data_IF_120182967969
#
_entry.id   IF_120182967969
#
_cell.length_a   1.000
_cell.length_b   1.000
_cell.length_c   1.000
_cell.angle_alpha   90.00
_cell.angle_beta   90.00
_cell.angle_gamma   90.00
#
_symmetry.space_group_name_H-M   'P 1'
#
loop_
_entity.id
_entity.type
_entity.pdbx_description
1 polymer ?
#
# COMPACT_ATOMS: atom_id res chain seq x y z
N UNK A 1 -22.48 -102.08 5.88
CA UNK A 1 -22.30 -100.83 5.70
C UNK A 1 -21.62 -99.84 6.47
N UNK A 2 -20.34 -99.25 6.02
CA UNK A 2 -19.64 -98.83 6.56
C UNK A 2 -19.80 -97.09 6.74
N UNK A 3 -20.15 -96.72 7.86
CA UNK A 3 -20.30 -94.90 8.15
C UNK A 3 -19.11 -94.43 7.91
N UNK A 4 -17.96 -93.80 7.24
CA UNK A 4 -17.28 -92.98 7.62
C UNK A 4 -17.47 -91.55 8.05
N UNK A 5 -17.29 -91.12 9.33
CA UNK A 5 -17.32 -90.15 10.17
C UNK A 5 -15.82 -89.09 9.47
N UNK A 6 -16.64 -87.91 8.84
CA UNK A 6 -16.21 -87.01 8.28
C UNK A 6 -15.57 -85.95 9.82
N UNK A 7 -14.13 -85.78 9.84
CA UNK A 7 -13.65 -85.22 10.96
C UNK A 7 -13.88 -83.86 10.00
N UNK A 8 -14.53 -82.75 10.66
CA UNK A 8 -14.98 -81.63 10.32
C UNK A 8 -14.09 -80.55 11.52
N UNK A 9 -12.97 -79.91 10.70
CA UNK A 9 -11.64 -78.51 11.40
C UNK A 9 -12.56 -77.69 11.53
N UNK A 10 -13.28 -76.92 12.58
CA UNK A 10 -14.25 -75.61 12.98
C UNK A 10 -12.57 -75.09 13.58
N UNK A 11 -12.37 -73.80 12.25
CA UNK A 11 -11.64 -72.80 12.75
C UNK A 11 -12.35 -72.06 13.05
N UNK A 12 -11.90 -71.26 14.55
CA UNK A 12 -12.53 -70.24 15.22
C UNK A 12 -11.17 -69.02 15.08
N UNK A 13 -11.59 -67.94 14.10
CA UNK A 13 -11.26 -66.63 13.76
C UNK A 13 -10.91 -66.00 15.29
N UNK A 14 -10.71 -65.66 15.63
CA UNK A 14 -10.63 -64.41 17.40
C UNK A 14 -9.96 -63.51 16.51
N UNK A 15 -10.91 -62.41 15.77
CA UNK A 15 -10.56 -60.58 15.96
C UNK A 15 -10.48 -59.77 16.67
N UNK A 16 -9.11 -59.76 17.11
CA UNK A 16 -8.71 -59.17 18.37
C UNK A 16 -8.09 -57.64 17.81
N UNK A 17 -9.43 -56.51 17.66
CA UNK A 17 -9.28 -55.18 17.45
C UNK A 17 -8.29 -54.31 18.54
N UNK A 18 -6.66 -54.36 18.80
CA UNK A 18 -5.97 -53.97 19.28
C UNK A 18 -6.12 -52.81 19.38
N UNK A 19 -7.31 -51.19 19.89
CA UNK A 19 -6.74 -50.55 20.02
C UNK A 19 -5.75 -49.56 19.79
N UNK A 20 -4.91 -48.87 19.45
CA UNK A 20 -3.92 -48.28 19.25
C UNK A 20 -4.26 -46.94 19.81
N UNK A 21 -4.41 -46.98 21.52
CA UNK A 21 -4.28 -45.15 22.06
C UNK A 21 -2.97 -44.72 21.76
N UNK A 22 -2.68 -44.11 20.35
CA UNK A 22 -1.61 -43.07 20.17
C UNK A 22 -2.42 -42.14 21.17
N UNK A 23 -0.75 -41.58 21.88
CA UNK A 23 -1.31 -40.41 22.77
C UNK A 23 -1.78 -39.58 21.76
N UNK A 24 -2.86 -38.50 22.44
CA UNK A 24 -3.52 -37.34 21.51
C UNK A 24 -2.11 -36.53 22.05
N UNK A 25 -1.70 -36.14 21.06
CA UNK A 25 -0.94 -35.01 21.01
C UNK A 25 -1.60 -33.81 20.53
N UNK A 26 -2.05 -33.02 21.68
CA UNK A 26 -2.36 -31.53 21.77
C UNK A 26 -1.95 -31.03 20.12
N UNK A 27 -2.43 -31.67 19.45
CA UNK A 27 -2.22 -30.16 17.99
C UNK A 27 -2.16 -28.74 18.71
N UNK A 28 -0.97 -28.19 18.94
CA UNK A 28 -1.47 -26.53 19.01
C UNK A 28 -1.72 -25.79 17.42
N UNK A 29 -2.89 -25.89 17.92
CA UNK A 29 -3.56 -24.82 16.68
C UNK A 29 -2.44 -23.68 16.17
N UNK A 30 -2.26 -23.47 15.19
CA UNK A 30 -0.98 -22.71 14.25
C UNK A 30 -1.74 -21.70 13.29
N UNK A 31 -2.36 -20.05 13.88
CA UNK A 31 -2.98 -18.96 12.57
C UNK A 31 -1.85 -18.86 12.33
N UNK A 32 -2.06 -19.05 10.63
CA UNK A 32 -1.05 -18.26 10.14
C UNK A 32 -1.73 -17.30 8.78
N UNK A 33 -1.60 -16.19 8.63
CA UNK A 33 -1.64 -15.58 7.95
C UNK A 33 -0.52 -14.89 6.80
N UNK A 34 -0.76 -14.58 5.69
CA UNK A 34 -0.16 -14.00 4.91
C UNK A 34 -0.20 -12.40 4.28
N UNK A 35 0.42 -11.37 4.42
CA UNK A 35 -0.14 -10.32 3.78
C UNK A 35 1.10 -9.64 2.71
N UNK A 36 0.00 -9.50 1.81
CA UNK A 36 0.34 -8.32 0.41
C UNK A 36 0.59 -7.15 0.16
N UNK A 37 1.19 -5.90 0.15
CA UNK A 37 1.33 -5.01 -0.13
C UNK A 37 1.32 -3.85 -1.56
N UNK A 38 0.07 -3.14 -1.39
CA UNK A 38 0.68 -2.11 -2.46
C UNK A 38 0.34 -0.84 -2.53
N UNK A 39 1.14 0.60 -2.43
CA UNK A 39 1.07 1.48 -2.43
C UNK A 39 -0.01 2.07 -2.51
N UNK A 40 -1.34 2.87 -2.44
CA UNK A 40 -2.28 3.68 -3.18
C UNK A 40 -2.28 5.05 -2.36
N UNK A 41 -3.00 5.66 -3.03
CA UNK A 41 -3.73 7.18 -1.94
C UNK A 41 -4.89 6.95 -1.98
N UNK A 42 -5.36 7.86 -0.72
CA UNK A 42 -6.94 8.09 -0.74
C UNK A 42 -6.46 9.66 -0.32
N UNK A 43 -7.70 10.40 -0.71
CA UNK A 43 -8.13 11.81 -0.46
C UNK A 43 -6.36 12.30 -0.78
N UNK A 44 -5.79 12.25 -1.67
CA UNK A 44 -4.63 12.68 -1.86
C UNK A 44 -3.32 12.43 -0.51
N UNK A 45 -3.83 11.31 0.11
CA UNK A 45 -2.47 10.89 1.33
C UNK A 45 -1.83 9.78 0.88
N UNK A 46 -1.08 9.52 1.56
CA UNK A 46 -0.64 8.25 0.94
C UNK A 46 -0.73 7.15 1.62
N UNK A 47 -0.66 5.92 1.15
CA UNK A 47 -1.42 4.59 2.41
C UNK A 47 -1.22 3.34 1.45
N UNK A 48 -0.99 2.06 2.38
CA UNK A 48 -0.57 1.48 1.83
C UNK A 48 -1.52 0.04 2.13
N UNK A 49 -1.66 -0.34 0.86
CA UNK A 49 -3.14 -1.16 0.69
C UNK A 49 -2.47 -2.37 1.38
N UNK A 50 -2.74 -3.21 2.34
CA UNK A 50 -2.52 -4.42 2.77
C UNK A 50 -3.90 -5.16 2.44
N UNK A 51 -3.33 -6.14 2.08
CA UNK A 51 -4.35 -7.53 1.50
C UNK A 51 -3.82 -8.29 2.91
N UNK A 52 -4.35 -9.09 3.59
CA UNK A 52 -4.18 -10.21 4.65
C UNK A 52 -4.90 -11.69 3.85
N UNK A 53 -4.27 -12.78 4.26
CA UNK A 53 -4.72 -13.80 3.45
C UNK A 53 -4.80 -15.31 4.59
N UNK A 54 -5.67 -15.59 5.10
CA UNK A 54 -6.09 -16.76 5.82
C UNK A 54 -5.28 -17.91 5.08
N UNK A 55 -3.89 -18.29 5.33
CA UNK A 55 -3.05 -19.58 4.88
C UNK A 55 -3.28 -20.80 5.53
N UNK A 56 -3.89 -21.20 6.53
CA UNK A 56 -3.62 -22.44 7.72
C UNK A 56 -5.26 -22.68 7.84
N UNK A 57 -5.46 -24.20 7.65
CA UNK A 57 -7.02 -24.39 7.93
C UNK A 57 -7.81 -24.15 9.03
N UNK A 58 -6.62 -23.75 10.03
CA UNK A 58 -7.35 -23.02 11.50
C UNK A 58 -7.55 -21.66 11.19
N UNK A 59 -6.57 -20.69 10.49
CA UNK A 59 -6.93 -19.33 10.34
C UNK A 59 -8.29 -19.43 9.27
N UNK A 60 -8.71 -20.33 8.58
CA UNK A 60 -9.77 -20.44 7.96
C UNK A 60 -11.19 -20.97 8.67
N UNK A 61 -11.01 -21.78 9.31
CA UNK A 61 -12.21 -22.14 10.28
C UNK A 61 -12.57 -21.27 11.42
N UNK A 62 -11.54 -20.96 11.72
CA UNK A 62 -11.11 -19.94 12.98
C UNK A 62 -10.47 -18.76 13.31
N UNK A 63 -10.59 -17.62 12.50
CA UNK A 63 -9.97 -16.50 11.95
C UNK A 63 -10.49 -15.42 13.49
N UNK A 64 -8.94 -15.07 13.98
CA UNK A 64 -8.50 -14.05 14.73
C UNK A 64 -8.82 -12.36 14.28
N UNK A 65 -9.70 -12.22 15.22
CA UNK A 65 -9.19 -10.13 14.95
C UNK A 65 -7.98 -9.45 15.03
N UNK A 66 -7.51 -9.22 13.66
CA UNK A 66 -6.11 -8.50 13.82
C UNK A 66 -6.05 -7.12 14.28
N UNK A 67 -4.97 -6.68 14.82
CA UNK A 67 -4.24 -5.69 14.22
C UNK A 67 -3.00 -5.08 13.28
N UNK A 68 -3.29 -4.28 12.55
CA UNK A 68 -2.03 -4.12 11.54
C UNK A 68 -1.21 -2.85 11.92
N UNK A 69 -0.30 -3.10 11.80
CA UNK A 69 0.54 -2.02 12.46
C UNK A 69 1.65 -1.66 11.46
N UNK A 70 1.91 -0.45 10.70
CA UNK A 70 2.95 0.24 9.97
C UNK A 70 3.74 1.11 10.59
N UNK A 71 4.86 0.99 10.82
CA UNK A 71 6.12 1.39 10.66
C UNK A 71 6.95 1.94 9.75
N UNK A 72 7.30 3.48 9.83
CA UNK A 72 8.23 3.84 9.35
C UNK A 72 9.77 3.52 9.20
N UNK A 73 10.44 4.20 8.23
CA UNK A 73 12.00 3.75 8.14
C UNK A 73 12.87 4.43 9.60
N UNK A 74 12.24 5.30 10.36
CA UNK A 74 12.67 5.66 11.43
C UNK A 74 12.37 4.71 12.56
N UNK A 75 11.28 3.86 12.42
CA UNK A 75 10.94 3.02 13.71
C UNK A 75 9.61 3.44 14.08
N UNK A 76 9.14 4.52 13.59
CA UNK A 76 7.67 5.21 14.01
C UNK A 76 6.37 4.83 13.78
N UNK A 77 5.78 3.96 14.44
CA UNK A 77 4.35 3.74 13.77
C UNK A 77 3.65 4.88 13.52
N UNK A 78 3.40 4.53 11.61
CA UNK A 78 2.62 5.96 11.10
C UNK A 78 1.34 5.56 10.89
N UNK A 79 0.70 4.14 10.85
CA UNK A 79 -0.76 4.10 10.68
C UNK A 79 -0.95 2.96 11.31
N UNK A 80 -2.47 2.86 11.72
CA UNK A 80 -2.77 1.45 12.52
C UNK A 80 -4.19 0.96 11.72
N UNK A 81 -4.45 -0.49 11.71
CA UNK A 81 -6.05 -0.79 11.56
C UNK A 81 -6.12 -2.12 12.14
N UNK A 82 -7.66 -2.24 12.09
CA UNK A 82 -8.42 -2.77 12.47
C UNK A 82 -9.08 -4.28 11.23
N UNK A 83 -9.10 -5.39 11.58
CA UNK A 83 -9.38 -6.75 11.03
C UNK A 83 -10.43 -7.39 11.88
N UNK A 84 -11.82 -7.27 11.89
CA UNK A 84 -12.57 -8.32 12.81
C UNK A 84 -12.79 -9.47 12.45
N UNK A 85 -12.89 -10.45 12.98
CA UNK A 85 -13.46 -11.87 13.00
C UNK A 85 -14.34 -11.41 11.14
N UNK A 86 -15.24 -10.83 11.42
CA UNK A 86 -16.41 -10.88 10.27
C UNK A 86 -15.67 -10.31 9.04
N UNK A 87 -14.90 -9.34 8.94
CA UNK A 87 -14.21 -9.05 7.55
C UNK A 87 -13.64 -10.51 7.01
N UNK A 88 -13.21 -11.17 8.01
CA UNK A 88 -12.67 -12.59 6.98
C UNK A 88 -12.97 -13.92 6.88
N UNK A 89 -14.73 -13.40 6.71
CA UNK A 89 -15.83 -14.97 6.47
C UNK A 89 -15.21 -15.65 5.06
N UNK A 90 -14.93 -14.71 4.13
CA UNK A 90 -13.83 -15.23 2.95
C UNK A 90 -12.64 -16.03 2.78
N UNK A 91 -12.09 -15.83 4.11
CA UNK A 91 -10.32 -16.26 4.44
C UNK A 91 -9.64 -14.67 4.14
N UNK A 92 -9.88 -14.26 3.82
CA UNK A 92 -9.53 -12.26 2.85
C UNK A 92 -9.84 -11.23 3.32
N UNK A 93 -8.80 -9.97 3.54
CA UNK A 93 -9.73 -8.72 3.86
C UNK A 93 -8.50 -7.83 3.70
N UNK A 94 -9.24 -6.53 2.66
CA UNK A 94 -8.20 -5.49 2.08
C UNK A 94 -8.24 -4.32 3.25
N UNK A 95 -7.30 -3.67 4.11
CA UNK A 95 -7.46 -2.57 4.62
C UNK A 95 -6.07 -0.93 4.13
N UNK A 96 -6.42 -0.51 4.61
CA UNK A 96 -5.22 1.09 4.31
C UNK A 96 -5.12 1.21 5.48
N UNK A 97 -4.00 1.73 4.62
CA UNK A 97 -2.89 1.92 6.09
C UNK A 97 -2.05 3.29 6.15
N UNK A 98 -2.05 4.17 6.74
CA UNK A 98 -1.68 5.38 6.51
C UNK A 98 -0.02 5.19 6.62
N UNK A 99 0.91 5.72 5.86
CA UNK A 99 1.70 5.57 5.19
C UNK A 99 3.07 7.07 5.91
N UNK A 100 2.18 8.41 5.94
CA UNK A 100 2.52 9.68 6.66
C UNK A 100 1.76 10.74 6.45
N UNK A 101 1.84 11.31 7.80
CA UNK A 101 0.96 12.87 7.27
C UNK A 101 1.60 13.47 6.30
N UNK A 102 1.69 13.66 4.68
CA UNK A 102 2.32 13.93 3.72
C UNK A 102 2.87 13.15 2.83
N UNK A 103 4.09 13.68 2.69
CA UNK A 103 4.90 12.79 1.72
C UNK A 103 5.51 11.52 2.82
N UNK A 104 5.25 10.31 2.41
CA UNK A 104 6.01 9.02 2.66
C UNK A 104 7.77 9.21 2.36
N UNK A 105 8.25 8.70 3.13
CA UNK A 105 9.92 8.73 3.16
C UNK A 105 9.99 7.34 2.63
N UNK A 106 10.93 7.53 1.42
CA UNK A 106 11.93 6.56 1.42
C UNK A 106 12.90 5.53 2.17
N UNK A 107 12.82 4.30 2.00
CA UNK A 107 13.37 3.21 3.10
C UNK A 107 12.61 2.04 3.57
N UNK A 108 12.67 1.35 4.51
CA UNK A 108 12.37 0.32 4.88
C UNK A 108 10.99 0.25 5.51
N UNK A 109 9.77 -0.05 5.46
CA UNK A 109 8.53 0.00 6.43
C UNK A 109 8.36 -1.33 6.54
N UNK A 110 8.14 -1.68 8.06
CA UNK A 110 7.37 -2.86 9.15
C UNK A 110 6.41 -2.97 9.05
N UNK A 111 5.66 -3.84 8.39
CA UNK A 111 4.49 -4.54 8.34
C UNK A 111 4.72 -5.33 9.76
N UNK A 112 3.76 -5.20 10.93
CA UNK A 112 3.15 -6.40 11.42
C UNK A 112 1.79 -6.85 11.70
N UNK A 113 1.14 -7.74 11.50
CA UNK A 113 0.03 -8.45 12.05
C UNK A 113 0.48 -9.10 13.32
N UNK A 114 -0.66 -8.80 14.25
CA UNK A 114 -0.76 -8.82 15.05
C UNK A 114 -2.05 -9.38 15.67
N UNK A 115 -2.83 -10.67 16.93
CA UNK A 115 -3.99 -10.49 17.12
C UNK A 115 -4.28 -9.32 17.95
N UNK A 116 -5.14 -9.36 18.34
CA UNK A 116 -6.22 -7.99 18.48
C UNK A 116 -6.66 -8.04 20.03
N UNK A 117 -6.49 -8.97 20.64
CA UNK A 117 -6.35 -9.43 22.46
C UNK A 117 -5.02 -9.55 23.10
N UNK A 118 -4.13 -10.19 22.97
CA UNK A 118 -2.64 -10.72 23.44
C UNK A 118 -1.92 -10.11 22.63
N UNK A 119 -1.99 -8.97 21.61
CA UNK A 119 -0.92 -8.42 21.07
C UNK A 119 -0.11 -9.79 20.39
N UNK A 120 -0.42 -11.02 20.44
CA UNK A 120 1.07 -11.93 19.73
C UNK A 120 1.01 -11.75 18.20
N UNK A 121 2.41 -11.73 17.91
CA UNK A 121 2.78 -11.59 16.64
C UNK A 121 2.15 -12.91 15.40
N UNK A 122 1.16 -12.70 14.64
CA UNK A 122 1.36 -13.82 13.50
C UNK A 122 1.98 -13.88 11.84
N UNK A 123 2.41 -12.35 11.83
CA UNK A 123 3.03 -11.65 10.47
C UNK A 123 3.45 -10.65 10.72
N UNK A 124 5.40 -10.57 10.22
CA UNK A 124 6.45 -9.78 10.22
C UNK A 124 6.55 -9.69 8.81
N UNK A 125 6.42 -8.43 7.88
CA UNK A 125 6.87 -8.16 6.55
C UNK A 125 7.28 -7.03 6.35
N UNK A 126 8.53 -6.95 5.68
CA UNK A 126 9.68 -5.70 5.49
C UNK A 126 8.93 -5.27 4.00
N UNK A 127 8.91 -4.03 3.57
CA UNK A 127 8.62 -3.32 2.76
C UNK A 127 9.62 -2.42 2.10
N UNK A 128 10.20 -2.29 0.80
CA UNK A 128 11.41 -1.22 0.92
C UNK A 128 11.14 -0.45 -0.32
N UNK A 129 11.11 1.03 0.21
CA UNK A 129 10.95 1.49 -1.22
C UNK A 129 11.87 2.86 -1.94
N UNK A 130 11.72 3.43 -2.73
CA UNK A 130 13.28 4.18 -3.18
C UNK A 130 12.85 5.70 -3.06
N UNK A 131 11.61 5.88 -2.94
CA UNK A 131 11.05 7.28 -2.88
C UNK A 131 9.94 7.49 -3.62
N UNK A 132 9.62 8.84 -4.14
CA UNK A 132 8.68 8.98 -5.31
C UNK A 132 9.95 9.84 -5.86
N UNK A 133 9.98 10.05 -7.32
CA UNK A 133 10.52 10.23 -8.34
C UNK A 133 10.25 11.07 -9.06
N UNK A 134 9.78 12.40 -8.81
CA UNK A 134 9.00 13.71 -9.97
C UNK A 134 9.88 14.27 -10.80
N UNK A 135 9.45 14.48 -12.22
CA UNK A 135 9.77 15.28 -13.00
C UNK A 135 8.89 15.59 -13.74
N UNK A 136 8.97 17.22 -14.05
CA UNK A 136 8.17 18.21 -14.52
C UNK A 136 8.84 17.99 -16.28
N UNK A 137 8.27 17.51 -17.07
CA UNK A 137 7.85 16.75 -18.11
C UNK A 137 7.49 18.13 -19.21
N UNK A 138 6.39 19.11 -19.23
CA UNK A 138 5.97 20.20 -19.53
C UNK A 138 5.38 21.63 -18.78
N UNK A 139 5.78 22.36 -19.18
CA UNK A 139 5.07 23.78 -18.76
C UNK A 139 4.71 24.53 -19.97
N UNK A 140 2.86 24.53 -19.77
CA UNK A 140 2.53 25.37 -20.16
C UNK A 140 1.54 26.42 -19.43
N UNK A 141 1.89 27.83 -19.84
CA UNK A 141 1.03 29.27 -19.60
C UNK A 141 0.17 29.89 -20.17
N UNK A 142 -0.83 30.62 -19.78
CA UNK A 142 -1.31 31.39 -20.63
C UNK A 142 -1.30 32.93 -19.80
N UNK A 143 -1.17 33.77 -20.36
CA UNK A 143 -0.60 35.68 -20.30
C UNK A 143 -1.18 36.58 -20.55
N UNK A 144 -1.85 37.49 -20.14
CA UNK A 144 -2.53 38.47 -20.50
C UNK A 144 -0.72 39.78 -20.35
N UNK A 145 -1.29 40.45 -21.77
CA UNK A 145 -0.11 41.61 -21.94
C UNK A 145 -1.29 42.63 -22.08
N UNK A 146 -0.04 43.73 -21.01
CA UNK A 146 -1.22 44.98 -20.86
C UNK A 146 0.06 46.53 -22.13
N UNK A 147 -0.70 47.43 -21.95
CA UNK A 147 -0.69 48.25 -23.18
C UNK A 147 1.06 48.91 -23.01
N UNK A 148 1.31 48.86 -21.65
CA UNK A 148 2.91 49.78 -20.92
C UNK A 148 3.79 48.23 -21.54
N UNK A 149 3.39 46.97 -22.41
CA UNK A 149 4.30 46.32 -22.91
C UNK A 149 4.72 44.89 -21.61
N UNK A 150 4.31 45.17 -20.64
CA UNK A 150 4.54 44.21 -19.73
C UNK A 150 3.61 42.51 -19.26
N UNK A 151 3.90 41.62 -18.97
CA UNK A 151 2.77 40.63 -18.70
C UNK A 151 2.46 40.05 -17.94
N UNK A 152 1.76 39.51 -17.31
CA UNK A 152 0.69 38.84 -16.70
C UNK A 152 0.76 37.05 -16.93
N UNK A 153 1.07 36.22 -16.18
CA UNK A 153 1.04 34.92 -16.28
C UNK A 153 -0.52 34.86 -15.11
N UNK A 154 -1.65 34.28 -16.27
CA UNK A 154 -2.97 34.42 -15.46
C UNK A 154 -2.90 32.28 -14.86
N UNK A 155 -2.56 31.19 -15.68
CA UNK A 155 -2.58 30.08 -15.43
C UNK A 155 -1.40 29.31 -16.03
N UNK A 156 -1.20 28.34 -15.22
CA UNK A 156 -0.04 27.42 -15.62
C UNK A 156 -0.69 26.12 -15.87
N UNK A 157 -0.32 25.12 -16.27
CA UNK A 157 -0.38 23.76 -16.78
C UNK A 157 0.56 22.83 -16.77
N UNK A 158 1.08 22.07 -15.94
CA UNK A 158 2.29 21.85 -15.57
C UNK A 158 2.13 20.13 -15.47
N UNK A 159 2.56 19.73 -16.59
CA UNK A 159 2.57 18.21 -16.63
C UNK A 159 3.80 17.53 -16.14
N UNK A 160 3.49 16.18 -15.03
CA UNK A 160 4.52 15.77 -14.10
C UNK A 160 4.45 14.28 -14.38
N UNK A 161 5.42 14.07 -14.08
CA UNK A 161 5.76 12.16 -14.07
C UNK A 161 6.32 11.76 -12.92
N UNK A 162 5.46 10.25 -12.16
CA UNK A 162 6.41 10.07 -11.13
C UNK A 162 7.03 8.61 -11.73
N UNK A 163 8.31 8.65 -11.68
CA UNK A 163 9.19 7.51 -11.75
C UNK A 163 9.25 6.34 -10.52
N UNK A 164 9.17 7.26 -9.73
CA UNK A 164 9.54 6.53 -8.09
C UNK A 164 8.47 5.30 -8.20
N UNK A 165 8.34 5.01 -6.86
CA UNK A 165 7.82 3.79 -6.14
C UNK A 165 7.02 4.39 -5.10
N UNK A 166 6.54 5.11 -4.15
CA UNK A 166 6.08 6.21 -3.72
C UNK A 166 5.27 7.12 -4.85
N UNK A 167 3.57 7.56 -3.79
CA UNK A 167 3.24 8.23 -4.51
C UNK A 167 3.91 9.80 -4.26
N UNK A 168 4.05 10.54 -4.72
CA UNK A 168 4.13 11.98 -5.06
C UNK A 168 2.97 12.77 -4.34
N UNK A 169 3.45 13.86 -3.03
CA UNK A 169 2.11 14.44 -2.45
C UNK A 169 2.27 15.58 -2.71
N UNK A 170 1.53 16.65 -3.80
CA UNK A 170 2.61 17.79 -4.15
C UNK A 170 1.56 18.88 -3.07
N UNK A 171 2.04 19.90 -2.51
CA UNK A 171 0.75 20.69 -1.91
C UNK A 171 1.64 22.20 -2.20
N UNK A 172 2.57 21.99 -3.05
CA UNK A 172 2.86 23.60 -3.39
C UNK A 172 4.16 23.49 -4.29
N UNK A 173 3.69 24.33 -5.32
CA UNK A 173 4.90 24.49 -6.24
C UNK A 173 5.42 25.93 -6.43
N UNK A 174 6.38 25.97 -6.66
CA UNK A 174 6.96 27.64 -7.20
C UNK A 174 7.46 27.86 -8.64
N UNK A 175 6.47 28.78 -9.41
CA UNK A 175 7.19 29.18 -10.47
C UNK A 175 8.24 30.04 -10.61
N UNK A 176 9.31 30.23 -11.38
CA UNK A 176 10.37 31.52 -11.87
C UNK A 176 10.65 32.01 -13.28
N UNK A 177 10.28 33.14 -13.80
CA UNK A 177 10.51 33.59 -15.16
C UNK A 177 11.60 35.16 -14.64
N UNK A 178 12.54 34.72 -15.58
CA UNK A 178 13.64 35.73 -15.11
C UNK A 178 14.09 35.73 -13.94
N UNK A 179 13.85 37.03 -13.29
CA UNK A 179 14.11 37.18 -11.63
C UNK A 179 12.61 37.33 -10.35
N UNK A 180 11.79 37.08 -11.62
CA UNK A 180 10.62 37.24 -10.52
C UNK A 180 9.80 35.87 -10.46
N UNK A 181 9.64 35.38 -8.77
CA UNK A 181 9.34 33.84 -8.72
C UNK A 181 7.75 34.26 -7.57
N UNK A 182 6.90 33.39 -7.64
CA UNK A 182 5.86 33.14 -7.09
C UNK A 182 5.66 31.57 -6.74
N UNK A 183 4.83 31.55 -5.73
CA UNK A 183 4.41 30.16 -4.96
C UNK A 183 3.07 30.46 -5.35
N UNK A 184 2.36 28.87 -5.67
CA UNK A 184 1.57 28.30 -6.17
C UNK A 184 0.65 27.23 -4.81
N UNK A 185 -0.30 26.92 -4.44
CA UNK A 185 -0.89 25.74 -3.87
C UNK A 185 -1.66 25.27 -4.38
N UNK A 186 -1.45 23.75 -4.75
CA UNK A 186 -2.05 22.78 -5.19
C UNK A 186 -2.55 21.38 -4.11
N UNK A 187 -3.49 20.77 -4.35
CA UNK A 187 -3.47 19.04 -3.40
C UNK A 187 -3.32 18.41 -4.32
N UNK A 188 -2.35 17.32 -5.02
CA UNK A 188 -2.10 16.98 -5.82
C UNK A 188 -1.65 15.87 -5.85
N UNK A 189 -1.49 14.54 -5.85
CA UNK A 189 -1.24 12.77 -5.83
C UNK A 189 -0.76 12.67 -7.00
N UNK A 190 0.53 12.12 -7.33
CA UNK A 190 0.98 11.27 -8.66
C UNK A 190 1.59 10.29 -8.18
N UNK A 191 1.22 9.04 -8.60
CA UNK A 191 1.13 7.60 -8.54
C UNK A 191 2.26 7.31 -9.18
N UNK A 192 3.02 6.07 -8.59
CA UNK A 192 4.15 5.64 -9.36
C UNK A 192 3.26 5.51 -10.57
N UNK A 193 4.64 5.69 -11.43
CA UNK A 193 4.29 5.16 -13.76
C UNK A 193 3.25 6.55 -13.69
N UNK A 194 2.45 7.45 -12.76
CA UNK A 194 1.86 7.82 -13.62
C UNK A 194 1.88 9.49 -14.26
N UNK A 195 1.97 9.96 -14.76
CA UNK A 195 1.39 10.99 -15.70
C UNK A 195 0.70 12.28 -15.27
N UNK A 196 0.51 13.31 -15.19
CA UNK A 196 -0.46 13.62 -14.28
C UNK A 196 -0.27 15.08 -14.85
N UNK A 197 -1.37 16.16 -15.29
CA UNK A 197 -1.64 17.49 -15.63
C UNK A 197 -1.85 18.51 -13.98
N UNK A 198 -1.17 19.05 -13.66
CA UNK A 198 -1.42 20.21 -12.72
C UNK A 198 -1.58 21.41 -13.34
N UNK A 199 -3.08 21.56 -13.01
CA UNK A 199 -3.58 23.37 -13.41
C UNK A 199 -3.58 24.07 -12.17
N UNK A 200 -2.53 24.87 -12.24
CA UNK A 200 -2.24 26.32 -11.19
C UNK A 200 -2.51 27.55 -11.33
N UNK A 201 -2.58 28.78 -10.68
CA UNK A 201 -2.86 29.67 -10.80
C UNK A 201 -1.44 30.68 -9.99
N UNK A 202 -0.49 31.26 -11.00
CA UNK A 202 0.38 32.52 -10.05
C UNK A 202 0.31 33.69 -10.84
N UNK A 203 0.98 34.18 -9.85
CA UNK A 203 0.40 35.69 -10.27
C UNK A 203 2.34 36.67 -10.24
N UNK A 204 2.43 36.81 -11.82
CA UNK A 204 3.90 37.22 -11.68
C UNK A 204 3.33 38.54 -12.56
N UNK A 205 3.10 39.80 -11.70
CA UNK A 205 2.91 40.88 -12.39
C UNK A 205 4.07 41.24 -13.19
N UNK A 206 4.01 42.40 -14.13
CA UNK A 206 4.65 42.81 -14.50
C UNK A 206 6.17 42.41 -15.35
N UNK A 207 6.26 41.18 -15.63
CA UNK A 207 7.17 40.40 -16.65
C UNK A 207 7.37 41.51 -17.67
N UNK A 208 8.84 41.60 -17.89
CA UNK A 208 9.33 42.66 -18.87
C UNK A 208 10.18 42.06 -20.18
N UNK A 209 9.46 41.97 -21.40
CA UNK A 209 9.65 41.01 -22.33
C UNK A 209 8.78 40.28 -23.14
N UNK A 210 9.05 39.85 -24.15
CA UNK A 210 8.07 38.88 -24.57
C UNK A 210 8.62 37.58 -24.08
N UNK A 211 7.32 36.96 -23.45
CA UNK A 211 7.54 35.34 -22.71
C UNK A 211 8.40 34.61 -23.84
N UNK A 212 9.43 33.69 -23.47
CA UNK A 212 10.19 32.68 -24.66
C UNK A 212 8.93 31.57 -24.24
N UNK A 213 8.57 31.18 -25.73
CA UNK A 213 7.33 29.78 -25.97
C UNK A 213 8.05 29.03 -24.59
N UNK A 214 6.85 28.88 -23.63
CA UNK A 214 7.28 27.88 -22.24
C UNK A 214 7.08 26.36 -23.38
N UNK A 215 8.06 25.92 -23.80
CA UNK A 215 8.61 24.81 -24.20
C UNK A 215 10.16 24.23 -24.05
N UNK A 216 10.24 23.12 -22.89
CA UNK A 216 11.16 22.66 -22.60
C UNK A 216 12.66 23.37 -21.52
N UNK A 217 11.94 23.43 -20.50
CA UNK A 217 12.69 23.58 -19.64
C UNK A 217 12.29 22.86 -18.34
N UNK A 218 14.00 22.12 -17.92
CA UNK A 218 13.57 20.77 -17.26
C UNK A 218 13.69 21.82 -15.97
N UNK A 219 12.33 21.94 -14.77
CA UNK A 219 12.89 22.36 -13.38
C UNK A 219 12.75 21.25 -12.73
N UNK A 220 13.79 21.27 -11.46
CA UNK A 220 13.55 20.26 -10.49
C UNK A 220 12.78 20.81 -9.04
N UNK A 221 12.13 20.08 -8.61
CA UNK A 221 11.23 20.14 -7.64
C UNK A 221 12.64 20.39 -5.85
#
# INVERSE_FOLDING_TARGET
MNKKLGMGIVVVSLLVMAFLFAPLTTATLTWKYNATCAVATDDNQAVLKVTVQCVSLESFLAPQSLKVILSNPEGNTVGKEYISVDDLEDGKETVYVDMADGQPKPGPYLLILKTRQDDRILNRTTVTFTGAQLSIEKVTGTYSKYSDGTCDIKKLRITVRNEGDLPAIISKGMVRVGDEEDDFYVRESVMPGEERTINATAQLPYLKGALPDFYDKKYII
#
